data_IF_163403898377
#
_entry.id   IF_163403898377
#
_cell.length_a   1.000
_cell.length_b   1.000
_cell.length_c   1.000
_cell.angle_alpha   90.00
_cell.angle_beta   90.00
_cell.angle_gamma   90.00
#
_symmetry.space_group_name_H-M   'P 1'
#
loop_
_entity.id
_entity.type
_entity.pdbx_description
1 polymer ?
#
# COMPACT_ATOMS: atom_id res chain seq x y z
N UNK A 1 -1.62 18.11 -8.98
CA UNK A 1 -2.64 17.32 -9.53
C UNK A 1 -2.48 16.10 -8.42
N UNK A 2 -3.26 15.38 -7.83
CA UNK A 2 -3.27 14.15 -8.46
C UNK A 2 -3.61 12.99 -9.26
N UNK A 3 -3.28 11.65 -9.87
CA UNK A 3 -3.88 10.97 -10.98
C UNK A 3 -2.44 10.11 -11.70
N UNK A 4 -2.76 9.30 -12.16
CA UNK A 4 -2.11 7.95 -12.58
C UNK A 4 -0.88 8.69 -13.43
N UNK A 5 -0.71 8.89 -13.79
CA UNK A 5 0.09 10.12 -14.75
C UNK A 5 1.01 10.96 -13.74
N UNK A 6 0.40 11.22 -13.03
CA UNK A 6 1.69 12.26 -12.40
C UNK A 6 2.58 11.70 -11.19
N UNK A 7 1.83 10.30 -10.48
CA UNK A 7 2.50 9.24 -10.17
C UNK A 7 3.46 8.37 -11.03
N UNK A 8 3.12 8.34 -12.19
CA UNK A 8 3.92 7.97 -13.25
C UNK A 8 5.22 8.83 -13.49
N UNK A 9 4.86 9.86 -13.74
CA UNK A 9 5.97 11.37 -13.77
C UNK A 9 6.92 11.07 -12.60
N UNK A 10 6.36 11.07 -11.13
CA UNK A 10 7.15 10.90 -9.76
C UNK A 10 7.99 9.66 -9.75
N UNK A 11 7.13 8.07 -10.38
CA UNK A 11 8.27 7.46 -9.92
C UNK A 11 9.77 7.29 -10.98
N UNK A 12 9.58 7.55 -12.34
CA UNK A 12 10.33 8.19 -13.52
C UNK A 12 11.49 8.96 -13.13
N UNK A 13 10.81 10.32 -12.28
CA UNK A 13 12.17 11.38 -11.54
C UNK A 13 12.84 10.51 -10.99
N UNK A 14 12.73 9.12 -9.86
CA UNK A 14 13.78 8.29 -9.38
C UNK A 14 14.91 7.05 -9.96
N UNK A 15 13.79 7.19 -11.14
CA UNK A 15 14.79 6.29 -12.00
C UNK A 15 16.09 7.26 -12.53
N UNK A 16 15.23 8.30 -13.32
CA UNK A 16 16.26 9.21 -13.68
C UNK A 16 17.39 9.51 -13.27
N UNK A 17 17.21 9.61 -11.89
CA UNK A 17 18.16 10.02 -11.07
C UNK A 17 18.93 8.73 -9.66
N UNK A 18 19.21 7.49 -10.90
CA UNK A 18 19.48 6.64 -10.98
C UNK A 18 18.93 5.52 -9.47
N UNK A 19 17.85 5.77 -8.68
CA UNK A 19 17.61 4.85 -7.83
C UNK A 19 16.83 3.36 -8.43
N UNK A 20 17.40 2.73 -7.25
CA UNK A 20 16.64 1.44 -7.60
C UNK A 20 15.21 0.49 -6.81
N UNK A 21 14.34 0.21 -7.21
CA UNK A 21 13.13 0.30 -6.24
C UNK A 21 13.60 -1.41 -5.70
N UNK A 22 13.38 -1.42 -4.34
CA UNK A 22 13.74 -2.95 -4.23
C UNK A 22 13.18 -2.96 -2.70
N UNK A 23 13.07 -4.51 -2.53
CA UNK A 23 12.05 -4.72 -1.30
C UNK A 23 12.88 -4.53 -0.12
N UNK A 24 12.17 -4.17 1.22
CA UNK A 24 12.53 -3.97 2.21
C UNK A 24 13.91 -4.93 3.36
N UNK A 25 14.14 -6.17 2.60
CA UNK A 25 14.77 -7.16 3.02
C UNK A 25 15.94 -7.06 1.89
N UNK A 26 16.04 -6.60 1.47
CA UNK A 26 17.05 -5.96 0.20
C UNK A 26 17.54 -5.02 1.16
N UNK A 27 19.26 -5.15 0.86
CA UNK A 27 20.30 -4.45 1.07
C UNK A 27 20.33 -3.38 1.93
N UNK A 28 19.54 -3.27 3.25
CA UNK A 28 19.94 -2.57 4.29
C UNK A 28 20.83 -1.84 4.73
N UNK A 29 22.00 -2.53 4.16
CA UNK A 29 23.49 -1.91 4.99
C UNK A 29 24.59 -1.24 3.45
N UNK A 30 23.68 -1.10 2.12
CA UNK A 30 24.36 -0.89 1.32
C UNK A 30 24.26 1.38 1.14
N UNK A 31 25.02 1.42 0.38
CA UNK A 31 25.01 2.52 0.17
C UNK A 31 24.80 3.24 -1.05
N UNK A 32 23.72 2.48 -1.79
CA UNK A 32 23.27 2.47 -2.97
C UNK A 32 21.81 3.33 -3.16
N UNK A 33 21.55 3.82 -3.71
CA UNK A 33 20.28 4.97 -4.43
C UNK A 33 19.10 4.07 -3.99
N UNK A 34 18.40 3.47 -3.04
CA UNK A 34 17.44 2.40 -2.73
C UNK A 34 15.80 3.65 -2.43
N UNK A 35 15.00 3.00 -3.44
CA UNK A 35 13.46 2.83 -3.08
C UNK A 35 12.75 2.04 -2.54
N UNK A 36 12.47 2.17 -1.18
CA UNK A 36 11.47 1.13 -0.51
C UNK A 36 9.85 1.36 -0.39
N UNK A 37 9.56 1.25 -1.74
CA UNK A 37 7.83 1.73 -2.40
C UNK A 37 6.73 0.63 -1.57
N UNK A 38 6.31 1.09 -0.89
CA UNK A 38 4.91 0.63 -0.70
C UNK A 38 3.60 1.34 -0.74
N UNK A 39 2.82 0.54 -0.63
CA UNK A 39 1.03 0.91 -0.90
C UNK A 39 0.04 0.15 0.40
N UNK A 40 -0.32 1.08 1.28
CA UNK A 40 -1.06 0.92 2.23
C UNK A 40 -2.37 0.83 1.35
N UNK A 41 -3.32 -0.26 1.34
CA UNK A 41 -4.43 -0.29 0.78
C UNK A 41 -5.42 -0.04 1.77
N UNK A 42 -5.77 1.27 1.45
CA UNK A 42 -6.92 1.56 2.57
C UNK A 42 -8.64 1.40 1.90
N UNK A 43 -8.83 1.66 0.65
CA UNK A 43 -10.18 2.22 0.29
C UNK A 43 -10.36 0.50 -1.46
N UNK A 44 -9.36 0.38 -1.96
CA UNK A 44 -10.01 -0.29 -3.12
C UNK A 44 -8.34 -1.34 -4.14
N UNK A 45 -8.91 -2.35 -4.12
CA UNK A 45 -7.86 -2.64 -4.69
C UNK A 45 -7.52 -2.93 -6.37
N UNK A 46 -9.08 -2.53 -7.09
CA UNK A 46 -8.56 -2.40 -8.29
C UNK A 46 -8.07 -0.80 -8.70
N UNK A 47 -7.94 -0.05 -7.44
CA UNK A 47 -7.19 1.09 -7.67
C UNK A 47 -5.65 0.61 -7.44
N UNK A 48 -5.51 -0.11 -6.38
CA UNK A 48 -3.93 -0.94 -6.30
C UNK A 48 -3.40 -1.67 -7.61
N UNK A 49 -4.40 -2.11 -8.06
CA UNK A 49 -4.09 -3.07 -9.20
C UNK A 49 -4.00 -1.93 -10.84
N UNK A 50 -4.12 -0.64 -10.69
CA UNK A 50 -4.05 0.28 -12.03
C UNK A 50 -2.42 0.82 -11.92
N UNK A 51 -2.26 0.70 -10.64
CA UNK A 51 -0.82 1.04 -10.16
C UNK A 51 0.15 -0.07 -10.12
N UNK A 52 -0.09 -1.49 -9.98
CA UNK A 52 0.59 -2.43 -10.19
C UNK A 52 0.84 -2.41 -11.53
N UNK A 53 -0.21 -2.25 -12.13
CA UNK A 53 0.30 -2.36 -13.89
C UNK A 53 1.09 -1.26 -14.11
N UNK A 54 0.98 -0.18 -13.70
CA UNK A 54 1.69 1.47 -14.34
C UNK A 54 3.39 0.47 -13.97
N UNK A 55 3.28 0.35 -12.53
CA UNK A 55 4.85 0.49 -11.90
C UNK A 55 5.49 -0.84 -12.76
N UNK A 56 4.59 -2.13 -13.16
CA UNK A 56 5.33 -3.44 -13.81
C UNK A 56 5.66 -2.65 -14.92
N UNK A 57 4.79 -1.82 -15.74
CA UNK A 57 5.52 -1.29 -16.88
C UNK A 57 6.93 -0.73 -17.28
N UNK A 58 6.95 0.46 -15.67
CA UNK A 58 7.69 0.76 -15.92
C UNK A 58 9.26 -0.12 -15.05
N UNK A 59 8.70 -0.83 -15.19
CA UNK A 59 9.98 -2.18 -14.18
C UNK A 59 10.22 -1.73 -13.09
N UNK A 60 9.32 -1.46 -12.27
CA UNK A 60 8.83 -1.19 -10.46
C UNK A 60 8.56 -2.44 -10.23
N UNK A 61 9.56 -3.04 -8.78
CA UNK A 61 8.88 -3.65 -7.84
C UNK A 61 8.68 -2.99 -6.71
N UNK A 62 7.08 -3.09 -6.30
CA UNK A 62 6.85 -2.51 -4.94
C UNK A 62 6.00 -3.52 -3.93
N UNK A 63 5.68 -3.13 -2.92
CA UNK A 63 5.51 -3.75 -1.70
C UNK A 63 3.93 -3.53 -1.75
N UNK A 64 2.52 -3.90 -1.54
CA UNK A 64 1.58 -3.92 -1.34
C UNK A 64 0.95 -4.80 -0.51
N UNK A 65 0.11 -3.34 1.02
CA UNK A 65 -0.43 -3.90 2.05
C UNK A 65 -1.71 -4.20 2.13
N UNK A 66 -2.03 -5.68 1.94
CA UNK A 66 -3.50 -5.63 1.71
C UNK A 66 -4.46 -5.52 3.14
N UNK A 67 -5.30 -5.25 3.76
CA UNK A 67 -5.75 -5.30 5.14
C UNK A 67 -7.49 -6.31 4.74
N UNK A 68 -7.19 -7.54 5.68
CA UNK A 68 -8.11 -8.38 6.04
C UNK A 68 -9.19 -7.93 6.59
N UNK A 69 -9.16 -6.97 7.23
CA UNK A 69 -10.12 -6.90 8.20
C UNK A 69 -10.75 -4.90 7.75
N UNK A 70 -10.65 -4.87 6.42
CA UNK A 70 -10.99 -4.02 5.91
C UNK A 70 -12.50 -3.97 5.62
N UNK A 71 -13.39 -2.68 6.08
CA UNK A 71 -14.24 -2.39 5.92
C UNK A 71 -14.46 -1.77 4.50
N UNK A 72 -13.79 -1.41 3.78
CA UNK A 72 -14.39 -0.76 1.88
C UNK A 72 -14.11 -1.69 1.37
N UNK A 73 -13.35 -2.94 1.74
CA UNK A 73 -13.48 -4.00 0.64
C UNK A 73 -13.52 -5.55 1.24
N UNK A 74 -13.38 -6.79 0.58
CA UNK A 74 -13.28 -8.35 1.69
C UNK A 74 -12.21 -8.50 0.54
N UNK A 75 -11.03 -8.86 1.03
CA UNK A 75 -9.93 -9.60 0.52
C UNK A 75 -10.13 -10.71 0.03
N UNK A 76 -11.09 -11.49 0.52
CA UNK A 76 -11.72 -13.26 0.92
C UNK A 76 -12.79 -12.91 0.05
N UNK A 77 -13.21 -11.63 -1.44
CA UNK A 77 -13.88 -12.47 -2.06
C UNK A 77 -13.70 -12.80 -3.20
N UNK A 78 -14.45 -13.76 -4.09
CA UNK A 78 -13.73 -14.34 -5.09
C UNK A 78 -13.01 -12.79 -6.44
N UNK A 79 -13.57 -12.12 -6.42
CA UNK A 79 -13.09 -10.94 -7.35
C UNK A 79 -12.18 -10.10 -6.68
N UNK A 80 -12.19 -10.19 -5.19
CA UNK A 80 -11.13 -9.13 -5.03
C UNK A 80 -9.56 -10.29 -4.66
N UNK A 81 -9.45 -11.17 -4.70
CA UNK A 81 -8.81 -12.28 -4.73
C UNK A 81 -7.97 -12.93 -6.27
N UNK A 82 -8.87 -12.71 -6.87
CA UNK A 82 -7.93 -12.10 -8.45
C UNK A 82 -7.69 -11.36 -8.79
N UNK A 83 -7.89 -10.09 -7.93
CA UNK A 83 -6.75 -8.55 -8.24
C UNK A 83 -5.62 -9.08 -7.21
N UNK A 84 -5.86 -9.49 -5.87
CA UNK A 84 -4.73 -9.89 -5.65
C UNK A 84 -3.44 -10.50 -6.20
N UNK A 85 -3.86 -11.91 -6.75
CA UNK A 85 -2.94 -12.29 -7.45
C UNK A 85 -2.81 -11.60 -8.48
N UNK A 86 -3.34 -11.19 -9.74
CA UNK A 86 -2.70 -10.34 -10.80
C UNK A 86 -1.87 -9.06 -9.92
N UNK A 87 -1.57 -8.29 -9.14
CA UNK A 87 -0.50 -7.64 -8.52
C UNK A 87 0.47 -8.98 -8.38
N UNK A 88 0.31 -9.78 -7.39
CA UNK A 88 1.67 -10.81 -7.61
C UNK A 88 2.07 -11.44 -8.71
N UNK A 89 1.17 -11.79 -9.89
CA UNK A 89 1.53 -12.24 -11.26
C UNK A 89 2.31 -11.00 -11.51
N UNK A 90 2.17 -9.54 -11.69
CA UNK A 90 3.18 -8.41 -12.01
C UNK A 90 4.66 -8.32 -11.23
N UNK A 91 4.39 -9.63 -10.54
CA UNK A 91 5.88 -9.18 -10.16
C UNK A 91 6.45 -8.53 -8.42
N UNK A 92 5.56 -7.66 -8.18
CA UNK A 92 4.97 -7.30 -6.81
C UNK A 92 5.04 -7.65 -5.41
N UNK A 93 5.34 -7.75 -4.97
CA UNK A 93 5.31 -8.13 -3.69
C UNK A 93 4.03 -7.68 -2.31
N UNK A 94 3.23 -9.31 -2.46
CA UNK A 94 2.13 -8.95 -1.55
C UNK A 94 2.22 -9.54 -0.24
N UNK A 95 1.63 -8.46 1.16
CA UNK A 95 1.43 -8.79 2.68
C UNK A 95 0.38 -8.11 2.83
N UNK A 96 0.31 -8.06 4.30
CA UNK A 96 -0.83 -7.94 5.21
C UNK A 96 -0.75 -6.12 5.88
N UNK A 97 -1.41 -5.71 5.79
CA UNK A 97 -2.13 -4.51 5.92
C UNK A 97 -2.30 -4.89 7.40
N UNK A 98 -1.75 -4.39 8.82
CA UNK A 98 -2.79 -5.09 9.78
C UNK A 98 -3.63 -3.89 10.22
N UNK A 99 -4.53 -4.32 10.90
CA UNK A 99 -5.27 -3.12 11.63
C UNK A 99 -4.59 -4.25 13.33
N UNK A 100 -4.45 -3.19 13.98
CA UNK A 100 -4.14 -3.77 16.26
C UNK A 100 -5.12 -2.66 16.97
N UNK A 101 -5.52 -2.30 15.87
CA UNK A 101 -7.04 -2.21 16.80
C UNK A 101 -8.23 -2.54 16.66
N UNK A 102 -7.75 -3.75 15.79
CA UNK A 102 -9.26 -4.54 15.30
C UNK A 102 -8.99 -5.78 16.46
N UNK A 103 -8.14 -5.95 17.19
CA UNK A 103 -8.20 -7.08 18.29
C UNK A 103 -7.90 -6.67 19.77
N UNK A 104 -8.41 -7.60 20.42
CA UNK A 104 -7.82 -7.01 21.91
C UNK A 104 -6.40 -7.75 22.44
N UNK A 105 -6.42 -8.87 21.69
CA UNK A 105 -5.26 -9.73 21.75
C UNK A 105 -4.45 -9.66 20.32
N UNK A 106 -3.30 -8.11 19.86
CA UNK A 106 -2.72 -7.98 18.41
C UNK A 106 -1.87 -9.39 18.45
N UNK A 107 -1.74 -10.07 19.08
CA UNK A 107 -0.23 -11.08 18.97
C UNK A 107 -1.34 -12.08 17.85
N UNK A 108 -2.17 -12.52 18.82
CA UNK A 108 -3.33 -13.60 18.20
C UNK A 108 -4.12 -13.52 16.66
N UNK A 109 -4.39 -12.42 17.12
CA UNK A 109 -5.02 -11.46 15.75
C UNK A 109 -4.30 -11.35 14.48
N UNK A 110 -2.44 -11.08 14.97
CA UNK A 110 -1.84 -10.99 13.38
C UNK A 110 -1.38 -12.85 12.99
N UNK A 111 -1.30 -13.53 14.18
CA UNK A 111 -0.79 -15.01 13.93
C UNK A 111 -1.75 -15.17 12.87
N UNK A 112 -3.50 -15.42 12.92
CA UNK A 112 -4.80 -15.43 12.84
C UNK A 112 -4.44 -15.05 10.95
N UNK A 113 -4.84 -13.55 11.02
CA UNK A 113 -4.75 -12.74 9.92
C UNK A 113 -3.41 -13.33 8.70
N UNK A 114 -2.37 -13.44 9.40
CA UNK A 114 -0.92 -14.31 8.74
C UNK A 114 -1.32 -15.38 8.02
N UNK A 115 -2.16 -16.52 9.13
CA UNK A 115 -2.32 -18.30 8.50
C UNK A 115 -3.15 -17.65 7.26
N UNK A 116 -4.38 -16.83 7.62
CA UNK A 116 -5.27 -17.06 6.85
C UNK A 116 -4.88 -16.27 5.15
N UNK A 117 -4.18 -15.05 5.10
CA UNK A 117 -3.43 -14.81 3.97
C UNK A 117 -2.37 -15.34 3.21
N UNK A 118 -1.93 -16.03 4.07
CA UNK A 118 -0.66 -17.12 3.69
C UNK A 118 -1.23 -17.97 2.53
N UNK A 119 -1.98 -18.86 3.37
CA UNK A 119 -3.27 -19.63 2.64
C UNK A 119 -3.92 -19.19 1.69
N UNK A 120 -4.57 -18.17 1.40
CA UNK A 120 -5.14 -17.68 0.28
C UNK A 120 -4.28 -17.52 -1.32
N UNK A 121 -3.16 -16.46 -0.46
CA UNK A 121 -2.41 -15.69 -1.45
C UNK A 121 -1.17 -16.88 -1.92
N UNK A 122 -1.13 -18.07 -1.39
CA UNK A 122 0.21 -18.97 -1.11
C UNK A 122 1.55 -18.03 -1.22
N UNK A 123 2.07 -17.01 -0.41
CA UNK A 123 3.08 -16.50 0.22
C UNK A 123 3.20 -16.94 1.40
N UNK A 124 4.47 -16.01 2.02
CA UNK A 124 5.02 -16.39 3.16
C UNK A 124 5.42 -14.57 3.61
N UNK A 125 4.32 -14.56 4.64
CA UNK A 125 5.02 -12.93 5.12
C UNK A 125 5.99 -12.92 5.88
N UNK A 126 6.94 -11.96 5.91
CA UNK A 126 7.85 -11.12 6.78
C UNK A 126 7.67 -10.25 6.49
N UNK A 127 6.81 -9.52 6.35
CA UNK A 127 6.90 -8.13 7.41
C UNK A 127 5.85 -7.50 6.42
N UNK A 128 5.30 -6.89 8.07
CA UNK A 128 3.84 -5.92 8.13
C UNK A 128 4.02 -4.65 7.50
N UNK A 129 3.03 -4.05 6.84
CA UNK A 129 2.47 -2.39 7.25
C UNK A 129 1.11 -2.22 8.47
N UNK A 130 1.36 -1.75 9.62
CA UNK A 130 0.90 -1.54 10.59
C UNK A 130 -0.29 -0.11 10.04
N UNK A 131 -1.37 -0.16 10.27
CA UNK A 131 -2.98 1.02 9.49
C UNK A 131 -2.31 1.30 11.33
N UNK A 132 -2.57 2.76 11.18
CA UNK A 132 -2.31 3.50 12.51
C UNK A 132 -1.81 3.69 13.32
N UNK A 133 -0.08 3.35 13.19
CA UNK A 133 0.79 2.69 13.89
C UNK A 133 0.52 3.32 15.33
N UNK A 134 0.27 4.68 15.80
CA UNK A 134 -0.02 4.95 17.15
C UNK A 134 1.20 4.53 17.75
N UNK A 135 0.80 3.62 18.74
CA UNK A 135 1.91 3.32 19.80
C UNK A 135 2.79 2.45 19.18
N UNK A 136 3.05 1.65 18.21
CA UNK A 136 3.97 1.13 18.09
C UNK A 136 5.22 1.99 17.42
N UNK A 137 4.77 3.63 16.89
CA UNK A 137 5.94 4.84 17.35
C UNK A 137 6.63 5.55 18.33
N UNK A 138 5.97 4.21 19.41
CA UNK A 138 6.83 4.80 21.18
C UNK A 138 7.66 4.03 20.85
N UNK A 139 7.41 3.36 20.40
CA UNK A 139 8.33 1.72 20.58
C UNK A 139 8.41 0.67 19.04
N UNK A 140 9.43 1.72 18.20
CA UNK A 140 9.06 1.30 16.83
C UNK A 140 9.69 -0.24 16.85
N UNK A 141 10.77 -0.44 17.87
CA UNK A 141 11.20 -2.24 17.75
C UNK A 141 10.20 -2.88 18.36
N UNK A 142 9.03 -2.77 18.83
CA UNK A 142 8.24 -3.75 19.35
C UNK A 142 8.19 -5.00 18.50
N UNK A 143 8.24 -6.07 18.97
CA UNK A 143 8.16 -7.24 18.28
C UNK A 143 7.39 -7.84 17.87
N UNK A 144 6.90 -8.31 17.13
CA UNK A 144 5.84 -9.22 16.16
C UNK A 144 5.91 -10.78 16.32
N UNK A 145 5.20 -11.20 16.53
CA UNK A 145 4.88 -13.19 16.36
C UNK A 145 5.37 -13.55 14.85
N UNK A 146 7.08 -13.34 14.91
CA UNK A 146 7.56 -14.18 13.70
C UNK A 146 7.57 -13.05 12.36
N UNK A 147 7.51 -12.30 12.42
CA UNK A 147 6.78 -11.07 11.42
C UNK A 147 7.51 -9.61 11.91
N UNK A 148 8.21 -8.77 10.63
CA UNK A 148 8.98 -7.53 11.33
C UNK A 148 7.47 -6.58 10.53
N UNK A 149 7.71 -4.99 10.84
CA UNK A 149 7.06 -4.24 10.83
C UNK A 149 7.51 -2.94 10.05
N UNK A 150 6.94 -2.35 8.74
CA UNK A 150 7.67 -1.23 8.15
C UNK A 150 7.74 0.05 9.29
N UNK A 151 7.60 -0.14 10.17
CA UNK A 151 7.67 1.29 11.01
C UNK A 151 9.57 1.06 12.34
N UNK A 152 9.25 -0.25 12.36
CA UNK A 152 10.96 -0.86 12.52
C UNK A 152 11.60 0.02 12.54
N UNK A 153 12.58 0.93 12.94
CA UNK A 153 13.56 1.24 13.05
C UNK A 153 14.98 1.01 12.07
N UNK A 154 15.41 0.22 11.47
CA UNK A 154 15.75 -0.58 10.31
C UNK A 154 14.89 0.19 8.93
N UNK A 155 14.04 0.29 8.84
CA UNK A 155 13.19 0.44 7.79
C UNK A 155 12.50 1.67 7.80
N UNK A 156 12.39 2.51 9.18
CA UNK A 156 12.12 3.87 9.33
C UNK A 156 12.73 4.97 9.39
N UNK A 157 13.84 4.55 10.69
CA UNK A 157 14.68 5.67 10.96
C UNK A 157 15.56 5.93 10.04
N UNK A 158 16.50 4.78 9.76
CA UNK A 158 17.52 4.56 9.03
C UNK A 158 16.84 5.28 7.54
N UNK A 159 15.84 5.60 6.78
CA UNK A 159 15.77 5.86 5.57
C UNK A 159 15.01 7.45 6.14
N UNK A 160 14.73 7.94 4.82
CA UNK A 160 14.21 9.05 4.75
C UNK A 160 12.41 8.84 4.42
N UNK A 161 11.97 8.89 5.30
CA UNK A 161 9.84 8.33 5.44
C UNK A 161 9.41 9.64 4.53
N UNK A 162 8.59 9.45 3.72
CA UNK A 162 7.80 9.88 3.05
C UNK A 162 5.91 9.41 3.03
N UNK A 163 5.37 10.03 3.39
CA UNK A 163 4.07 9.28 3.31
C UNK A 163 3.13 10.48 2.48
N UNK A 164 2.37 9.90 1.54
CA UNK A 164 1.07 10.30 1.20
C UNK A 164 -0.64 10.33 2.04
N UNK A 165 -0.05 10.03 3.38
CA UNK A 165 -0.96 10.06 4.31
C UNK A 165 -1.92 11.18 4.12
N UNK A 166 -3.58 10.93 4.65
CA UNK A 166 -4.42 11.93 4.37
C UNK A 166 -4.46 12.76 3.22
N UNK A 167 -3.92 12.27 2.25
CA UNK A 167 -4.06 12.68 0.55
C UNK A 167 -2.63 13.64 0.57
N UNK A 168 -1.67 14.15 1.76
CA UNK A 168 -0.29 14.93 1.02
C UNK A 168 0.14 14.55 0.12
N UNK A 169 1.07 15.99 -0.43
CA UNK A 169 1.88 16.26 -1.61
C UNK A 169 3.08 15.92 -1.33
N UNK A 170 3.24 14.82 -1.07
CA UNK A 170 4.75 14.53 -0.97
C UNK A 170 5.71 15.12 -2.08
N UNK A 171 5.40 15.26 -3.39
CA UNK A 171 6.35 15.74 -4.61
C UNK A 171 7.23 16.66 -4.07
N UNK A 172 6.51 17.74 -3.27
CA UNK A 172 6.65 19.03 -3.02
C UNK A 172 7.75 18.95 -1.87
N UNK A 173 8.17 17.96 -1.14
CA UNK A 173 8.45 17.62 0.24
C UNK A 173 10.05 16.70 -0.33
N UNK A 174 10.56 16.04 -1.96
CA UNK A 174 11.06 15.54 -2.09
C UNK A 174 12.11 16.40 -2.69
N UNK A 175 13.11 16.80 -2.30
CA UNK A 175 14.37 17.80 -3.39
C UNK A 175 16.00 16.61 -3.55
N UNK A 176 15.83 15.94 -4.39
CA UNK A 176 16.84 15.19 -4.49
C UNK A 176 18.32 15.84 -5.22
N UNK A 177 18.04 17.35 -5.47
CA UNK A 177 19.07 18.32 -5.59
C UNK A 177 20.17 18.99 -4.35
N UNK A 178 19.16 18.90 -3.77
CA UNK A 178 19.82 19.13 -2.40
C UNK A 178 21.55 18.28 -2.11
N UNK A 179 22.93 19.03 -1.80
CA UNK A 179 23.80 18.38 -1.01
C UNK A 179 23.52 17.00 -0.27
N UNK A 180 22.41 17.30 1.17
CA UNK A 180 22.47 16.24 1.89
C UNK A 180 21.55 14.68 1.63
N UNK A 181 21.33 14.96 0.49
CA UNK A 181 20.31 13.40 -0.45
C UNK A 181 20.70 12.93 -1.31
N UNK A 182 22.02 12.65 -1.70
CA UNK A 182 22.69 12.34 -2.62
C UNK A 182 23.48 10.81 -2.41
N UNK A 183 23.19 10.06 -0.68
CA UNK A 183 23.06 9.21 -0.43
C UNK A 183 22.36 8.39 0.39
N UNK A 184 20.68 8.61 0.16
CA UNK A 184 19.90 8.28 1.53
C UNK A 184 18.70 7.57 0.44
N UNK A 185 18.54 6.39 1.02
CA UNK A 185 17.85 5.30 0.69
C UNK A 185 16.30 5.99 1.44
N UNK A 186 15.52 5.92 0.53
CA UNK A 186 13.73 6.33 0.40
C UNK A 186 12.69 5.56 0.74
N UNK A 187 12.04 5.67 1.82
CA UNK A 187 10.75 4.69 2.22
C UNK A 187 9.80 5.86 1.67
N UNK A 188 9.39 5.35 0.62
CA UNK A 188 7.53 5.94 0.34
C UNK A 188 6.17 5.18 0.55
N UNK A 189 5.94 5.67 1.36
CA UNK A 189 4.09 5.08 1.54
C UNK A 189 3.35 5.43 0.49
N UNK A 190 2.99 5.00 -0.24
CA UNK A 190 1.54 5.89 -1.47
C UNK A 190 0.22 5.07 -1.15
N UNK A 191 -1.04 5.66 -0.75
CA UNK A 191 -2.36 5.02 -0.41
C UNK A 191 -2.82 4.99 -1.68
N UNK A 192 -3.25 4.26 -2.60
CA UNK A 192 -3.79 3.77 -4.13
C UNK A 192 -4.57 4.69 -4.65
N UNK A 193 -5.83 5.18 -3.49
CA UNK A 193 -6.83 6.07 -3.54
C UNK A 193 -6.74 7.38 -4.29
N UNK A 194 -5.25 7.71 -3.55
CA UNK A 194 -4.96 9.32 -4.13
C UNK A 194 -4.34 9.90 -5.57
N UNK A 195 -4.33 8.44 -6.00
CA UNK A 195 -3.18 8.59 -6.93
C UNK A 195 -3.89 8.30 -8.55
N UNK A 196 -4.72 7.39 -8.63
CA UNK A 196 -5.56 6.64 -9.84
C UNK A 196 -6.43 7.79 -10.73
N UNK A 197 -7.08 9.00 -9.88
CA UNK A 197 -8.13 9.49 -10.11
C UNK A 197 -7.46 11.02 -10.35
N UNK A 198 -7.79 11.56 -11.48
CA UNK A 198 -7.55 12.99 -11.32
C UNK A 198 -8.90 13.68 -10.66
N UNK A 199 -8.08 14.69 -9.44
CA UNK A 199 -9.05 15.31 -8.84
C UNK A 199 -8.37 16.41 -8.12
N UNK A 200 -8.77 17.64 -7.40
CA UNK A 200 -8.32 18.56 -6.96
C UNK A 200 -8.48 18.43 -5.29
N UNK A 201 -8.24 17.60 -4.45
CA UNK A 201 -8.35 17.71 -3.22
C UNK A 201 -8.36 16.20 -2.59
N UNK A 202 -8.14 15.70 -1.43
CA UNK A 202 -8.70 14.71 -0.64
C UNK A 202 -9.91 14.02 -0.30
N UNK A 203 -10.74 15.30 -0.21
CA UNK A 203 -11.94 15.39 -0.18
C UNK A 203 -12.77 15.12 -1.37
N UNK A 204 -12.62 15.58 -2.15
CA UNK A 204 -13.28 15.10 -3.73
C UNK A 204 -12.60 13.47 -4.54
N UNK A 205 -11.40 13.34 -4.32
CA UNK A 205 -11.15 11.96 -4.16
C UNK A 205 -12.24 11.18 -3.13
N UNK A 206 -12.10 11.03 -1.77
CA UNK A 206 -13.06 10.26 -1.56
C UNK A 206 -14.78 10.47 -1.36
N UNK A 207 -15.10 11.72 -1.91
CA UNK A 207 -16.32 11.57 -3.03
C UNK A 207 -16.52 10.86 -4.23
N UNK A 208 -15.72 11.11 -4.63
CA UNK A 208 -15.87 10.55 -6.28
C UNK A 208 -15.50 9.00 -5.93
N UNK A 209 -14.74 8.62 -4.84
CA UNK A 209 -14.95 7.07 -4.81
C UNK A 209 -15.96 6.23 -4.07
N UNK A 210 -16.65 7.09 -2.99
CA UNK A 210 -17.65 6.97 -2.54
C UNK A 210 -18.94 6.43 -3.50
N UNK A 211 -18.86 7.59 -4.24
CA UNK A 211 -20.15 7.69 -5.49
C UNK A 211 -19.71 6.25 -6.28
N UNK A 212 -18.74 6.30 -6.80
CA UNK A 212 -18.36 4.96 -7.11
C UNK A 212 -18.42 3.61 -6.80
N UNK A 213 -18.00 3.38 -5.24
CA UNK A 213 -18.50 2.12 -4.64
C UNK A 213 -20.47 2.27 -4.36
N UNK A 214 -21.20 3.07 -3.96
CA UNK A 214 -22.37 3.15 -4.42
C UNK A 214 -23.06 2.34 -5.54
N UNK A 215 -22.60 2.79 -6.77
CA UNK A 215 -23.04 2.24 -7.59
C UNK A 215 -22.82 0.51 -7.72
N UNK A 216 -21.24 0.35 -7.59
CA UNK A 216 -20.81 -1.36 -7.14
C UNK A 216 -21.76 -1.86 -6.20
N UNK A 217 -22.41 -1.78 -5.17
CA UNK A 217 -23.06 -2.06 -4.09
C UNK A 217 -24.46 -2.12 -4.76
N UNK A 218 -24.96 -1.22 -5.50
CA UNK A 218 -26.31 -1.17 -5.99
C UNK A 218 -26.20 -2.63 -6.70
N UNK A 219 -24.99 -2.56 -7.90
CA UNK A 219 -25.24 -3.64 -9.25
C UNK A 219 -25.10 -5.19 -7.91
N UNK A 220 -23.94 -4.95 -7.02
CA UNK A 220 -23.89 -6.60 -6.48
C UNK A 220 -25.14 -7.12 -5.84
N UNK A 221 -25.87 -6.07 -5.39
CA UNK A 221 -27.50 -5.75 -4.71
C UNK A 221 -28.46 -6.30 -6.38
N UNK A 222 -28.30 -5.98 -6.69
CA UNK A 222 -29.48 -6.93 -8.28
C UNK A 222 -29.20 -7.98 -8.47
N UNK A 223 -27.50 -8.27 -8.14
CA UNK A 223 -27.01 -9.98 -8.66
C UNK A 223 -27.30 -10.97 -7.87
N UNK A 224 -27.64 -10.33 -6.47
CA UNK A 224 -27.80 -11.46 -4.91
C UNK A 224 -29.35 -10.92 -4.91
N UNK A 225 -29.90 -10.40 -5.34
CA UNK A 225 -31.27 -10.51 -5.19
C UNK A 225 -32.34 -9.76 -6.27
N UNK A 226 -32.77 -10.98 -6.73
CA UNK A 226 -33.46 -10.88 -8.06
C UNK A 226 -35.10 -9.93 -8.32
N UNK A 227 -35.13 -9.88 -6.95
CA UNK A 227 -36.48 -8.98 -6.64
C UNK A 227 -36.46 -7.35 -6.15
N UNK A 228 -35.01 -6.88 -5.86
CA UNK A 228 -35.03 -5.83 -5.70
C UNK A 228 -34.68 -4.95 -6.65
N UNK A 229 -35.54 -3.82 -6.90
CA UNK A 229 -36.23 -2.38 -7.75
C UNK A 229 -35.65 -1.48 -7.43
N UNK A 230 -34.15 -0.89 -7.91
CA UNK A 230 -33.37 0.22 -7.68
C UNK A 230 -33.77 1.26 -9.04
N UNK A 231 -34.55 1.93 -8.79
CA UNK A 231 -34.82 2.87 -9.54
C UNK A 231 -33.00 4.39 -9.47
#
# INVERSE_FOLDING_TARGET
MYGINSLEKFLIFFIENNYSFRSFEEDLNSKNKIINLRHDIDFSLEEALKIAILENKINIKANYFIMLTSNTYNPLSQYNQDIIKQIKELGHNISLHFDPEAYQDIDNGLINEKEIFERYFQVKIKLVSLHRPGKFLNNNNRKLPNVDHTYQDKYFKSMCYYSDSAGVDIRKKIDLNTKQNIKKQFHILIHPIWWTNVTSSPTETLLKWIKLHEEFIILETKKNCKSFLYN
#
